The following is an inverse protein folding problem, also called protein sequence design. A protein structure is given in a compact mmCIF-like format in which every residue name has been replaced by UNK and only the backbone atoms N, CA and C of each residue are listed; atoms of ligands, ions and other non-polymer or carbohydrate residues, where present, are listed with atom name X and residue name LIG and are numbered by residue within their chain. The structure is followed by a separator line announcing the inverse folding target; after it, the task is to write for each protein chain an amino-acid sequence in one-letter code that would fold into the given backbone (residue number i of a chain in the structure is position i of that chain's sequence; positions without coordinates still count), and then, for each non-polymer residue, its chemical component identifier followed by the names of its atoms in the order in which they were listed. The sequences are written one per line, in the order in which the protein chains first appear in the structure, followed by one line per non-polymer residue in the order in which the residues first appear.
data_IF_721650769413
#
_entry.id   IF_721650769413
#
_cell.length_a   1.000
_cell.length_b   1.000
_cell.length_c   1.000
_cell.angle_alpha   90.00
_cell.angle_beta   90.00
_cell.angle_gamma   90.00
#
_symmetry.space_group_name_H-M   'P 1'
#
loop_
_entity.id
_entity.type
_entity.pdbx_description
1 polymer ?
#
# COMPACT_ATOMS: atom_id res chain seq x y z
N UNK A 1 -8.50 12.60 -18.29
CA UNK A 1 -7.69 13.21 -17.02
C UNK A 1 -7.01 12.36 -16.32
N UNK A 2 -8.37 12.01 -15.54
CA UNK A 2 -8.93 10.99 -14.40
C UNK A 2 -8.32 9.74 -14.20
N UNK A 3 -8.08 9.02 -16.02
CA UNK A 3 -7.55 7.70 -16.18
C UNK A 3 -5.80 8.01 -16.12
N UNK A 4 -5.49 8.80 -16.59
CA UNK A 4 -3.64 9.55 -16.80
C UNK A 4 -3.27 10.18 -15.28
N UNK A 5 -3.86 10.34 -14.24
CA UNK A 5 -3.50 10.93 -12.90
C UNK A 5 -3.60 9.44 -12.09
N UNK A 6 -4.25 8.31 -12.74
CA UNK A 6 -4.26 6.86 -12.12
C UNK A 6 -3.44 6.11 -12.78
N UNK A 7 -2.86 6.47 -13.64
CA UNK A 7 -2.03 5.86 -13.71
C UNK A 7 -0.69 6.41 -13.91
N UNK A 8 -0.09 7.49 -13.50
CA UNK A 8 1.03 8.21 -13.00
C UNK A 8 0.94 7.77 -11.40
N UNK A 9 -0.46 7.59 -10.79
CA UNK A 9 -0.03 7.34 -9.22
C UNK A 9 0.29 5.74 -9.13
N UNK A 10 -0.15 5.14 -10.26
CA UNK A 10 0.30 3.57 -10.14
C UNK A 10 2.29 3.51 -10.26
N UNK A 11 2.42 4.44 -11.43
CA UNK A 11 3.54 4.66 -12.13
C UNK A 11 4.76 5.20 -10.56
N UNK A 12 3.86 5.97 -9.95
CA UNK A 12 4.75 6.68 -8.88
C UNK A 12 5.10 5.43 -7.91
N UNK A 13 4.36 4.90 -7.46
CA UNK A 13 4.09 3.62 -6.50
C UNK A 13 4.80 2.64 -7.05
N UNK A 14 4.94 2.45 -8.02
CA UNK A 14 5.73 0.98 -8.42
C UNK A 14 7.26 1.47 -8.54
N UNK A 15 8.17 2.72 -8.94
CA UNK A 15 9.42 2.81 -8.39
C UNK A 15 9.15 3.10 -7.08
N UNK A 16 8.71 3.50 -6.19
CA UNK A 16 9.01 3.55 -4.64
C UNK A 16 9.20 2.11 -4.42
N UNK A 17 8.18 1.31 -4.40
CA UNK A 17 8.40 -0.23 -4.78
C UNK A 17 10.07 -1.12 -4.81
N UNK A 18 10.03 -0.40 -6.24
CA UNK A 18 11.10 -0.90 -6.92
C UNK A 18 12.61 -0.33 -6.19
N UNK A 19 12.68 0.88 -5.33
CA UNK A 19 13.88 1.45 -5.18
C UNK A 19 14.12 1.25 -3.91
N UNK A 20 12.73 0.58 -3.22
CA UNK A 20 12.46 -0.36 -1.90
C UNK A 20 13.35 -1.06 -1.70
N UNK A 21 12.98 -1.86 -3.05
CA UNK A 21 13.51 -3.41 -3.21
C UNK A 21 14.94 -3.39 -3.16
N UNK A 22 15.83 -2.75 -3.99
CA UNK A 22 16.82 -2.32 -4.59
C UNK A 22 17.74 -2.16 -3.26
N UNK A 23 17.11 -1.52 -2.12
CA UNK A 23 18.15 -1.09 -0.98
C UNK A 23 17.81 -1.75 -0.12
N UNK A 24 16.82 -3.00 -0.18
CA UNK A 24 16.53 -3.93 0.87
C UNK A 24 17.99 -5.03 0.50
N UNK A 25 17.34 -5.39 -0.91
CA UNK A 25 18.25 -6.72 -1.48
C UNK A 25 19.62 -6.19 -1.95
N UNK A 26 19.80 -5.08 -1.82
CA UNK A 26 21.42 -5.00 -2.17
C UNK A 26 22.31 -4.05 -1.47
N UNK A 27 21.81 -2.94 -0.61
CA UNK A 27 22.41 -2.22 -0.07
C UNK A 27 22.85 -2.59 1.45
N UNK A 28 21.83 -3.26 2.02
CA UNK A 28 20.95 -4.18 3.18
C UNK A 28 21.10 -5.72 3.47
N UNK A 29 21.52 -5.88 2.13
CA UNK A 29 21.64 -7.74 2.40
C UNK A 29 22.82 -8.09 3.66
N UNK A 30 23.70 -7.02 3.81
CA UNK A 30 24.57 -7.63 5.02
C UNK A 30 24.33 -7.32 6.29
N UNK A 31 23.18 -6.70 6.17
CA UNK A 31 22.48 -6.81 7.48
C UNK A 31 21.28 -8.04 7.83
N UNK A 32 20.57 -8.15 7.05
CA UNK A 32 19.26 -9.40 6.94
C UNK A 32 20.18 -10.72 6.60
N UNK A 33 21.01 -10.55 5.73
CA UNK A 33 21.49 -12.07 4.31
C UNK A 33 20.53 -13.04 3.82
N UNK A 34 19.19 -12.58 3.74
CA UNK A 34 18.33 -13.05 3.13
C UNK A 34 18.11 -12.51 2.06
N UNK A 35 18.35 -13.50 1.08
CA UNK A 35 18.57 -13.58 -0.54
C UNK A 35 16.77 -13.57 -1.49
N UNK A 36 16.21 -14.95 -0.73
CA UNK A 36 14.98 -14.63 -1.63
C UNK A 36 13.49 -14.23 -1.06
N UNK A 37 13.56 -13.93 0.28
CA UNK A 37 12.48 -13.15 0.93
C UNK A 37 12.05 -11.64 0.62
N UNK A 38 13.12 -10.80 -0.09
CA UNK A 38 12.66 -9.52 -0.22
C UNK A 38 12.25 -9.66 -1.63
N UNK A 39 12.34 -10.69 -2.49
CA UNK A 39 11.72 -10.71 -3.65
C UNK A 39 10.48 -11.43 -3.85
N UNK A 40 10.11 -12.15 -2.69
CA UNK A 40 8.49 -13.20 -2.70
C UNK A 40 7.80 -11.72 -2.04
N UNK A 41 8.43 -10.61 -1.23
CA UNK A 41 7.51 -9.32 -0.75
C UNK A 41 7.43 -8.39 -2.20
N UNK A 42 8.51 -8.71 -2.91
CA UNK A 42 8.23 -8.20 -4.11
C UNK A 42 6.63 -8.68 -5.14
N UNK A 43 7.36 -9.79 -5.27
CA UNK A 43 6.15 -10.49 -6.26
C UNK A 43 4.80 -10.09 -5.76
N UNK A 44 4.58 -10.40 -4.34
CA UNK A 44 3.47 -9.80 -3.49
C UNK A 44 2.73 -8.63 -4.05
N UNK A 45 3.95 -7.74 -3.84
CA UNK A 45 3.54 -6.39 -4.04
C UNK A 45 2.91 -5.93 -5.40
N UNK A 46 3.79 -6.61 -6.40
CA UNK A 46 3.28 -6.61 -7.83
C UNK A 46 2.44 -6.89 -8.15
N UNK A 47 1.60 -8.11 -7.65
CA UNK A 47 0.16 -8.39 -7.77
C UNK A 47 -0.83 -7.54 -7.20
N UNK A 48 -0.59 -6.79 -6.18
CA UNK A 48 -1.45 -6.31 -5.09
C UNK A 48 -2.23 -4.74 -6.26
N UNK A 49 -0.52 -4.99 -6.31
CA UNK A 49 -0.66 -3.35 -7.40
C UNK A 49 -1.28 -3.90 -9.03
N UNK A 50 -1.14 -4.94 -9.34
CA UNK A 50 -1.83 -5.35 -10.49
C UNK A 50 -3.09 -5.38 -10.42
N UNK A 51 -3.95 -5.99 -9.26
CA UNK A 51 -5.10 -6.33 -9.18
C UNK A 51 -5.42 -4.67 -8.58
N UNK A 52 -4.57 -3.31 -7.69
CA UNK A 52 -5.49 -2.16 -7.75
C UNK A 52 -5.19 -1.57 -9.02
N UNK A 53 -4.75 -1.81 -9.61
CA UNK A 53 -4.81 -1.04 -11.18
C UNK A 53 -6.07 -1.18 -11.94
N UNK A 54 -6.24 -2.57 -11.99
CA UNK A 54 -7.35 -3.44 -12.68
C UNK A 54 -8.69 -2.47 -11.81
N UNK A 55 -8.81 -2.48 -10.64
CA UNK A 55 -9.77 -1.68 -9.61
C UNK A 55 -9.80 -0.41 -9.80
N UNK A 56 -9.12 0.01 -10.39
CA UNK A 56 -9.18 1.92 -10.36
C UNK A 56 -8.64 2.38 -8.81
N UNK A 57 -7.92 1.67 -8.31
CA UNK A 57 -7.76 1.99 -6.41
C UNK A 57 -6.56 2.97 -6.40
N UNK A 58 -6.51 4.41 -5.60
CA UNK A 58 -5.98 5.14 -5.78
C UNK A 58 -5.23 5.32 -5.24
N UNK A 59 -5.04 4.38 -3.72
CA UNK A 59 -4.81 4.94 -2.42
C UNK A 59 -3.68 3.32 -1.93
N UNK A 60 -4.55 2.19 -2.35
CA UNK A 60 -3.85 0.96 -2.11
C UNK A 60 -2.44 0.80 -3.06
N UNK A 61 -1.72 1.29 -4.34
CA UNK A 61 -0.47 1.05 -4.46
C UNK A 61 0.52 1.50 -3.55
N UNK A 62 -0.01 2.99 -2.79
CA UNK A 62 1.21 3.59 -2.20
C UNK A 62 1.11 2.65 -0.39
N UNK A 63 0.13 1.88 0.19
CA UNK A 63 -0.25 1.52 0.78
C UNK A 63 0.75 0.34 1.04
N UNK A 64 0.78 -0.06 -0.15
CA UNK A 64 1.93 -0.86 -0.49
C UNK A 64 3.87 -1.06 -0.61
N UNK A 65 3.52 -0.17 -0.96
CA UNK A 65 5.17 0.46 -1.44
C UNK A 65 5.60 0.88 -0.03
N UNK A 66 4.74 1.80 0.32
CA UNK A 66 5.30 2.19 1.94
C UNK A 66 5.24 0.90 3.22
N UNK A 67 3.93 -0.04 3.08
CA UNK A 67 4.52 -1.20 4.00
C UNK A 67 5.53 -2.22 3.46
N UNK A 68 6.08 -2.06 2.59
CA UNK A 68 7.15 -2.69 1.91
C UNK A 68 8.49 -2.05 2.87
N UNK A 69 8.87 -0.58 2.46
CA UNK A 69 9.16 0.04 3.09
C UNK A 69 9.79 0.31 5.09
N UNK A 70 8.58 0.31 5.45
CA UNK A 70 7.91 0.46 7.19
C UNK A 70 8.35 -1.10 7.27
N UNK A 71 7.72 -2.48 6.80
CA UNK A 71 7.81 -3.18 7.37
C UNK A 71 9.16 -4.10 7.20
N UNK A 72 10.34 -3.43 6.82
CA UNK A 72 12.22 -3.34 6.30
C UNK A 72 12.36 -3.05 7.95
N UNK A 73 12.09 -1.59 7.93
CA UNK A 73 12.68 -1.02 8.92
C UNK A 73 12.05 -1.38 10.48
N UNK A 74 10.82 -1.52 10.52
CA UNK A 74 10.15 -2.55 11.52
C UNK A 74 10.90 -3.98 12.14
N UNK A 75 10.96 -4.60 10.86
CA UNK A 75 11.58 -5.66 11.11
C UNK A 75 13.10 -5.63 11.46
N UNK A 76 14.07 -4.48 11.05
CA UNK A 76 15.29 -4.10 11.58
C UNK A 76 15.25 -3.75 12.50
N UNK A 77 14.42 -3.14 13.43
CA UNK A 77 14.39 -2.54 14.63
C UNK A 77 13.88 -3.25 15.62
N UNK A 78 12.96 -4.05 15.45
CA UNK A 78 12.18 -4.79 16.49
C UNK A 78 13.05 -6.42 16.05
N UNK A 79 13.85 -6.99 15.48
CA UNK A 79 14.52 -8.38 15.40
C UNK A 79 14.90 -8.98 16.87
N UNK A 80 14.82 -10.15 16.63
CA UNK A 80 15.52 -10.65 17.85
C UNK A 80 16.05 -11.69 17.34
N UNK A 81 17.39 -11.92 17.40
CA UNK A 81 18.83 -12.92 16.87
C UNK A 81 18.62 -14.16 17.74
N UNK A 82 18.48 -15.36 17.41
CA UNK A 82 18.57 -16.48 18.69
C UNK A 82 18.96 -17.80 17.96
N UNK A 83 19.81 -18.18 18.70
CA UNK A 83 20.34 -19.16 17.93
C UNK A 83 20.12 -20.73 18.00
N UNK A 84 19.93 -21.44 17.14
CA UNK A 84 19.02 -22.45 17.02
C UNK A 84 19.93 -23.76 17.66
N UNK A 85 19.19 -25.04 18.10
CA UNK A 85 19.86 -26.02 18.47
C UNK A 85 21.13 -26.73 17.19
N UNK A 86 21.10 -26.49 16.41
CA UNK A 86 22.34 -26.42 15.49
C UNK A 86 22.90 -25.61 15.32
N UNK A 87 23.44 -24.26 16.55
CA UNK A 87 24.60 -23.24 16.73
C UNK A 87 24.41 -22.45 15.80
N UNK A 88 23.10 -22.06 14.45
CA UNK A 88 22.78 -20.79 13.24
C UNK A 88 22.13 -20.06 13.84
N UNK A 89 22.46 -18.65 13.33
CA UNK A 89 21.67 -17.55 14.19
C UNK A 89 20.45 -17.27 13.07
N UNK A 90 19.01 -17.35 14.06
CA UNK A 90 18.08 -17.88 13.37
C UNK A 90 17.73 -15.88 14.05
N UNK A 91 17.12 -15.17 13.02
CA UNK A 91 16.30 -13.75 13.09
C UNK A 91 14.76 -14.07 12.92
N UNK A 92 14.12 -13.19 13.26
CA UNK A 92 12.52 -12.86 13.52
C UNK A 92 12.00 -11.65 12.24
N UNK A 93 13.10 -11.20 11.61
CA UNK A 93 13.30 -10.23 11.22
C UNK A 93 11.99 -10.25 9.70
N UNK A 94 12.45 -11.23 8.83
CA UNK A 94 11.08 -11.77 7.87
C UNK A 94 9.97 -11.93 8.55
N UNK A 95 9.38 -12.34 9.81
CA UNK A 95 7.94 -12.80 10.04
C UNK A 95 7.37 -10.99 10.69
N UNK A 96 8.42 -10.23 11.06
CA UNK A 96 8.07 -8.60 11.32
C UNK A 96 7.31 -8.13 10.08
N UNK A 97 8.79 -8.02 8.97
CA UNK A 97 8.22 -7.74 7.77
C UNK A 97 7.14 -7.72 6.73
N UNK A 98 7.11 -9.40 7.04
CA UNK A 98 6.04 -10.08 6.09
C UNK A 98 4.87 -9.24 7.20
N UNK A 99 4.23 -9.20 8.37
CA UNK A 99 2.86 -9.37 8.95
C UNK A 99 2.69 -7.76 8.59
N UNK A 100 3.98 -6.32 8.73
CA UNK A 100 3.72 -4.89 9.06
C UNK A 100 3.11 -5.06 6.99
N UNK A 101 4.29 -5.94 6.58
CA UNK A 101 3.46 -5.29 5.14
C UNK A 101 1.86 -5.87 5.06
N UNK A 102 1.28 -6.96 5.33
CA UNK A 102 0.24 -7.57 5.23
C UNK A 102 -0.74 -6.82 5.92
N UNK A 103 -0.27 -5.79 6.67
CA UNK A 103 -1.58 -4.89 8.33
C UNK A 103 -1.64 -3.46 6.54
N UNK A 104 -0.46 -3.24 6.47
CA UNK A 104 -0.25 -1.91 5.78
C UNK A 104 -1.23 -2.37 4.51
N UNK A 105 -1.24 -3.71 3.90
CA UNK A 105 -2.08 -3.79 2.37
C UNK A 105 -3.68 -3.89 2.98
N UNK A 106 -3.73 -4.58 3.81
CA UNK A 106 -5.37 -4.11 4.83
C UNK A 106 -5.92 -2.93 5.19
N UNK A 107 -5.43 -1.95 6.01
CA UNK A 107 -5.69 -0.99 6.12
C UNK A 107 -5.56 0.21 4.82
N UNK A 108 -4.59 -0.73 3.63
CA UNK A 108 -4.68 0.15 2.34
C UNK A 108 -5.86 -0.08 1.84
N UNK A 109 -6.74 -0.93 1.99
CA UNK A 109 -7.83 -2.00 1.65
C UNK A 109 -9.07 -0.85 2.05
N UNK A 110 -8.84 -0.64 3.12
CA UNK A 110 -9.83 -0.12 4.10
C UNK A 110 -10.28 1.34 3.78
N UNK A 111 -8.91 1.83 3.88
CA UNK A 111 -8.82 3.67 3.61
C UNK A 111 -9.20 3.49 2.18
N UNK A 112 -9.34 2.93 1.36
CA UNK A 112 -9.66 2.65 -0.31
C UNK A 112 -11.48 2.50 -0.20
N UNK A 113 -11.62 2.14 0.60
CA UNK A 113 -13.47 1.25 0.99
C UNK A 113 -14.15 2.63 2.05
N UNK A 114 -13.02 3.08 2.86
CA UNK A 114 -14.09 4.48 3.22
C UNK A 114 -14.03 5.27 2.72
N UNK A 115 -12.90 5.78 1.54
CA UNK A 115 -12.56 6.85 0.70
C UNK A 115 -13.98 6.42 -0.42
N UNK A 116 -13.93 5.55 -1.36
CA UNK A 116 -15.00 5.27 -2.05
C UNK A 116 -16.05 5.66 -1.20
N UNK A 117 -16.84 5.13 -0.39
CA UNK A 117 -17.99 5.26 0.16
C UNK A 117 -18.10 6.95 0.87
N UNK A 118 -17.11 7.60 1.31
CA UNK A 118 -17.45 9.08 1.34
C UNK A 118 -17.92 9.87 0.18
N UNK A 119 -16.60 9.66 -0.78
CA UNK A 119 -17.25 10.56 -1.90
C UNK A 119 -18.51 9.80 -2.71
N UNK A 120 -19.50 9.00 -2.55
CA UNK A 120 -20.42 8.80 -3.03
C UNK A 120 -21.40 9.22 -2.19
N UNK A 121 -21.34 9.60 -0.60
CA UNK A 121 -22.17 10.46 0.08
C UNK A 121 -22.16 11.59 -0.33
N UNK A 122 -20.61 12.12 -0.24
CA UNK A 122 -20.80 13.84 -0.74
C UNK A 122 -21.29 14.16 -1.90
N UNK A 123 -21.36 13.28 -2.81
CA UNK A 123 -21.74 13.22 -4.40
C UNK A 123 -23.24 13.26 -4.47
N UNK A 124 -24.03 12.74 -3.41
CA UNK A 124 -25.57 12.83 -3.46
C UNK A 124 -26.05 13.77 -2.63
N UNK A 125 -24.85 14.36 -1.35
CA UNK A 125 -25.69 15.38 -1.10
C UNK A 125 -25.64 16.26 -1.95
N UNK A 126 -24.08 16.53 -2.77
CA UNK A 126 -24.17 17.93 -3.62
C UNK A 126 -25.37 17.65 -4.75
N UNK A 127 -26.11 16.65 -4.90
CA UNK A 127 -27.17 16.41 -6.15
C UNK A 127 -28.25 16.80 -5.18
N UNK A 128 -28.27 16.20 -4.31
CA UNK A 128 -29.98 16.93 -3.26
C UNK A 128 -29.78 18.12 -3.84
N UNK A 129 -29.06 18.85 -2.90
CA UNK A 129 -28.50 20.15 -2.77
C UNK A 129 -29.23 21.25 -4.26
N UNK A 130 -28.40 20.80 -4.93
CA UNK A 130 -28.71 21.19 -6.63
C UNK A 130 -30.05 21.04 -6.62
N UNK A 131 -30.65 19.66 -7.04
CA UNK A 131 -32.11 19.73 -6.97
C UNK A 131 -32.82 21.09 -6.30
N UNK A 132 -32.79 21.03 -5.29
CA UNK A 132 -33.58 21.59 -4.05
C UNK A 132 -33.83 22.79 -4.55
N UNK A 133 -32.04 23.62 -4.78
CA UNK A 133 -31.79 25.08 -5.43
C UNK A 133 -32.36 24.85 -6.75
N UNK A 134 -32.54 24.25 -7.90
CA UNK A 134 -33.10 24.93 -8.55
C UNK A 134 -35.10 24.33 -8.84
N UNK A 135 -35.95 23.64 -7.61
CA UNK A 135 -36.87 23.98 -7.77
C UNK A 135 -37.48 24.71 -6.94
N UNK A 136 -35.88 25.85 -5.85
CA UNK A 136 -36.59 26.79 -5.18
C UNK A 136 -36.55 27.55 -6.57
N UNK A 137 -35.78 27.72 -7.30
CA UNK A 137 -36.02 28.73 -8.47
C UNK A 137 -37.00 28.90 -9.17
N UNK A 138 -37.09 27.43 -9.29
CA UNK A 138 -38.74 27.67 -10.21
C UNK A 138 -39.55 28.20 -9.77
N UNK A 139 -40.09 27.73 -8.57
CA UNK A 139 -40.94 28.36 -7.48
C UNK A 139 -41.26 29.66 -7.58
N UNK A 140 -39.68 30.57 -7.68
CA UNK A 140 -39.75 31.80 -7.69
C UNK A 140 -39.56 32.47 -8.44
N UNK A 141 -40.08 32.01 -9.84
CA UNK A 141 -40.11 32.28 -11.04
C UNK A 141 -41.57 32.24 -11.61
#
# INVERSE_FOLDING_TARGET
MKDIQNIVNHAIALVILLVGFILCRYTFFDIHGMKEFPKILLVLGLVVMAISALTKKKFLPYFVSMGYIIGFVFGFVFQVSRIDANGISVNNLWVIWAVVNVVFIVVGVICECFFRKYVKIGNLKKSKLVKATIVILLLLC
#
